data_IF_236428055272
#
_entry.id   IF_236428055272
#
_cell.length_a   1.000
_cell.length_b   1.000
_cell.length_c   1.000
_cell.angle_alpha   90.00
_cell.angle_beta   90.00
_cell.angle_gamma   90.00
#
_symmetry.space_group_name_H-M   'P 1'
#
loop_
_entity.id
_entity.type
_entity.pdbx_description
1 polymer ?
#
# COMPACT_ATOMS: atom_id res chain seq x y z
N UNK A 1 16.60 -45.35 -0.83
CA UNK A 1 15.02 -45.49 -1.11
C UNK A 1 15.08 -44.37 -0.30
N UNK A 2 13.82 -43.51 -0.66
CA UNK A 2 13.23 -42.97 0.09
C UNK A 2 12.29 -43.55 0.77
N UNK A 3 12.21 -43.21 2.10
CA UNK A 3 10.87 -43.88 3.26
C UNK A 3 9.86 -43.18 3.12
N UNK A 4 8.70 -44.01 3.25
CA UNK A 4 7.06 -44.08 3.09
C UNK A 4 7.00 -42.89 4.27
N UNK A 5 7.69 -43.06 5.46
CA UNK A 5 7.64 -41.63 6.13
C UNK A 5 8.23 -40.36 5.76
N UNK A 6 9.67 -40.37 5.05
CA UNK A 6 9.79 -39.07 4.26
C UNK A 6 8.78 -38.55 3.30
N UNK A 7 8.38 -39.46 2.46
CA UNK A 7 7.37 -38.72 1.32
C UNK A 7 6.23 -38.55 1.82
N UNK A 8 5.69 -39.06 3.25
CA UNK A 8 4.45 -38.45 3.80
C UNK A 8 4.67 -37.31 5.18
N UNK A 9 6.02 -37.08 5.13
CA UNK A 9 5.87 -35.64 5.66
C UNK A 9 6.26 -34.39 4.42
N UNK A 10 7.03 -34.75 3.54
CA UNK A 10 7.21 -33.88 2.25
C UNK A 10 5.32 -33.42 1.54
N UNK A 11 4.96 -34.63 1.39
CA UNK A 11 3.23 -34.53 0.99
C UNK A 11 2.08 -33.09 2.20
N UNK A 12 2.75 -33.50 3.60
CA UNK A 12 2.06 -32.96 4.63
C UNK A 12 2.99 -31.19 4.30
N UNK A 13 4.10 -30.96 4.67
CA UNK A 13 4.22 -29.64 4.26
C UNK A 13 3.86 -28.91 3.05
N UNK A 14 4.55 -29.71 2.03
CA UNK A 14 3.49 -29.39 0.31
C UNK A 14 1.83 -28.57 0.94
N UNK A 15 1.23 -29.86 1.31
CA UNK A 15 -0.29 -29.09 1.55
C UNK A 15 -0.30 -28.00 2.47
N UNK A 16 0.53 -27.83 3.83
CA UNK A 16 0.62 -26.43 4.69
C UNK A 16 1.02 -25.66 4.21
N UNK A 17 2.02 -25.56 3.27
CA UNK A 17 2.29 -24.28 2.42
C UNK A 17 1.20 -23.92 1.33
N UNK A 18 0.21 -25.09 0.70
CA UNK A 18 -0.71 -24.26 -0.12
C UNK A 18 -1.72 -23.69 0.42
N UNK A 19 -2.08 -24.53 1.80
CA UNK A 19 -3.24 -23.98 2.72
C UNK A 19 -3.20 -22.32 3.31
N UNK A 20 -1.60 -21.99 3.45
CA UNK A 20 -0.71 -20.28 4.27
C UNK A 20 -0.87 -19.92 2.98
N UNK A 21 -0.58 -19.94 1.31
CA UNK A 21 -0.55 -19.26 0.54
C UNK A 21 -2.31 -19.11 -0.30
N UNK A 22 -3.07 -20.15 -0.15
CA UNK A 22 -4.25 -20.07 -0.48
C UNK A 22 -5.23 -19.26 0.67
N UNK A 23 -4.85 -18.80 2.13
CA UNK A 23 -5.38 -17.62 3.55
C UNK A 23 -5.25 -16.28 2.38
N UNK A 24 -6.52 -15.87 1.99
CA UNK A 24 -6.56 -14.43 1.55
C UNK A 24 -6.11 -13.80 2.27
N UNK A 25 -4.93 -12.90 1.96
CA UNK A 25 -4.56 -11.77 2.69
C UNK A 25 -5.31 -10.81 3.23
N UNK A 26 -5.56 -10.87 4.34
CA UNK A 26 -6.25 -9.85 5.27
C UNK A 26 -6.17 -8.22 4.57
N UNK A 27 -6.96 -7.52 4.08
CA UNK A 27 -6.66 -6.14 3.73
C UNK A 27 -6.21 -5.37 4.68
N UNK A 28 -5.03 -4.43 5.05
CA UNK A 28 -4.71 -3.75 6.04
C UNK A 28 -5.58 -2.98 6.30
N UNK A 29 -6.06 -2.36 7.76
CA UNK A 29 -6.94 -2.00 7.52
C UNK A 29 -6.75 -0.33 7.65
N UNK A 30 -4.96 0.22 8.07
CA UNK A 30 -4.45 1.33 7.47
C UNK A 30 -3.71 0.55 6.38
N UNK A 31 -3.45 1.62 5.14
CA UNK A 31 -2.35 1.85 4.63
C UNK A 31 -0.89 2.22 5.11
N UNK A 32 -0.20 1.63 4.61
CA UNK A 32 1.27 2.23 5.08
C UNK A 32 1.48 3.46 4.91
N UNK A 33 1.65 4.36 3.97
CA UNK A 33 1.66 5.49 3.81
C UNK A 33 0.87 6.37 5.27
N UNK A 34 0.03 5.93 5.76
CA UNK A 34 -0.58 6.53 6.65
C UNK A 34 -0.31 6.58 8.32
N UNK A 35 0.20 5.12 8.21
CA UNK A 35 1.74 4.95 9.66
C UNK A 35 2.94 6.18 9.58
N UNK A 36 3.24 6.39 8.07
CA UNK A 36 3.99 7.49 8.30
C UNK A 36 3.94 9.03 8.10
N UNK A 37 2.60 9.46 8.37
CA UNK A 37 2.09 10.48 8.68
C UNK A 37 2.66 11.73 9.36
N UNK A 38 3.14 11.26 10.55
CA UNK A 38 3.78 11.53 11.60
C UNK A 38 5.59 12.04 10.95
N UNK A 39 6.23 11.08 10.48
CA UNK A 39 7.42 11.09 9.75
C UNK A 39 7.58 12.08 8.71
N UNK A 40 6.66 11.71 7.63
CA UNK A 40 6.49 12.88 6.48
C UNK A 40 5.80 14.50 6.80
N UNK A 41 6.50 15.70 6.76
CA UNK A 41 5.60 16.84 6.66
C UNK A 41 4.24 16.71 5.97
N UNK A 42 3.32 17.55 5.96
CA UNK A 42 2.23 17.48 4.55
C UNK A 42 2.87 17.34 3.44
N UNK A 43 3.75 18.21 2.69
CA UNK A 43 4.23 18.56 1.70
C UNK A 43 4.96 17.33 1.32
N UNK A 44 5.89 16.54 1.97
CA UNK A 44 6.47 15.32 1.69
C UNK A 44 5.28 14.03 1.82
N UNK A 45 4.59 14.24 2.27
CA UNK A 45 3.16 13.04 2.21
C UNK A 45 2.33 13.44 0.80
N UNK A 46 2.33 14.26 0.35
CA UNK A 46 1.50 14.54 -1.09
C UNK A 46 2.59 13.96 -1.90
N UNK A 47 3.48 14.81 -2.01
CA UNK A 47 4.99 14.59 -3.06
C UNK A 47 4.75 12.89 -3.03
N UNK A 48 5.44 11.87 -1.73
CA UNK A 48 4.84 10.73 -1.96
C UNK A 48 3.97 10.20 -2.57
N UNK A 49 2.33 10.60 -2.23
CA UNK A 49 1.21 9.88 -2.20
C UNK A 49 0.91 10.28 -4.14
N UNK A 50 1.64 11.50 -4.22
CA UNK A 50 1.17 12.12 -5.83
C UNK A 50 2.25 10.73 -7.12
N UNK A 51 2.94 10.65 -6.42
CA UNK A 51 4.01 9.63 -7.40
C UNK A 51 3.36 8.02 -7.01
N UNK A 52 3.29 7.64 -5.85
CA UNK A 52 3.20 6.32 -5.63
C UNK A 52 1.44 5.62 -5.50
N UNK A 53 0.43 6.47 -5.14
CA UNK A 53 -0.67 5.97 -4.88
C UNK A 53 -1.68 7.01 -5.48
N UNK A 54 -2.01 7.20 -6.69
CA UNK A 54 -2.76 8.62 -7.13
C UNK A 54 -4.32 8.59 -6.28
N UNK A 55 -5.25 7.69 -6.20
CA UNK A 55 -6.24 7.43 -5.88
C UNK A 55 -6.32 7.98 -4.34
N UNK A 56 -5.21 7.58 -3.59
CA UNK A 56 -5.18 8.03 -2.40
C UNK A 56 -4.87 9.68 -2.05
N UNK A 57 -3.97 10.17 -3.19
CA UNK A 57 -3.41 11.31 -3.38
C UNK A 57 -5.58 12.00 -3.27
N UNK A 58 -5.64 11.87 -4.45
CA UNK A 58 -7.13 12.19 -4.56
C UNK A 58 -7.76 12.25 -3.35
N UNK A 59 -8.13 10.72 -2.23
CA UNK A 59 -8.68 11.09 -1.57
C UNK A 59 -8.56 12.29 -0.22
N UNK A 60 -6.97 12.06 0.04
CA UNK A 60 -6.43 12.59 0.67
C UNK A 60 -6.99 14.80 0.65
N UNK A 61 -6.80 14.82 -0.68
CA UNK A 61 -6.88 15.97 -0.72
C UNK A 61 -8.77 16.78 -1.57
N UNK A 62 -9.04 15.35 -1.89
CA UNK A 62 -10.54 15.22 -2.05
C UNK A 62 -10.72 16.42 -3.18
N UNK A 63 -9.95 16.00 -4.42
CA UNK A 63 -9.67 16.99 -5.46
C UNK A 63 -8.48 16.04 -6.09
N UNK A 64 -8.74 15.90 -7.62
CA UNK A 64 -7.50 15.25 -8.51
C UNK A 64 -6.25 16.71 -8.29
N UNK A 65 -5.35 16.12 -9.08
CA UNK A 65 -4.16 17.00 -9.53
C UNK A 65 -4.18 17.79 -10.06
N UNK A 66 -5.46 18.31 -11.52
CA UNK A 66 -5.45 19.44 -12.10
C UNK A 66 -6.14 20.79 -11.35
N UNK A 67 -7.01 20.32 -10.65
CA UNK A 67 -7.55 21.36 -10.10
C UNK A 67 -6.62 21.26 -8.61
N UNK A 68 -6.05 20.59 -7.99
CA UNK A 68 -4.62 21.27 -6.87
C UNK A 68 -4.18 22.44 -7.38
N UNK A 69 -3.42 21.55 -8.69
CA UNK A 69 -2.24 22.42 -9.66
C UNK A 69 -2.65 24.36 -10.03
N UNK A 70 -4.10 24.12 -10.30
CA UNK A 70 -4.77 24.86 -10.79
C UNK A 70 -5.07 25.91 -9.57
N UNK A 71 -5.54 25.54 -8.15
CA UNK A 71 -6.13 26.32 -7.15
C UNK A 71 -4.46 27.02 -6.67
N UNK A 72 -3.30 26.26 -6.86
CA UNK A 72 -2.13 26.56 -6.45
C UNK A 72 -1.76 27.40 -7.04
N UNK A 73 -1.92 27.52 -8.60
CA UNK A 73 -1.64 29.12 -9.53
C UNK A 73 -2.13 30.09 -9.30
N UNK A 74 -3.74 29.47 -8.96
CA UNK A 74 -4.34 31.26 -8.48
C UNK A 74 -3.91 31.56 -6.97
N UNK A 75 -3.40 30.92 -6.03
CA UNK A 75 -2.91 31.40 -5.41
C UNK A 75 -1.52 31.57 -4.55
N UNK A 76 -0.67 31.17 -5.65
CA UNK A 76 1.01 31.26 -5.95
C UNK A 76 1.13 33.09 -5.59
N UNK A 77 0.20 33.75 -6.43
CA UNK A 77 0.84 35.61 -6.37
C UNK A 77 0.90 36.22 -4.68
N UNK A 78 -0.26 35.22 -3.50
CA UNK A 78 -0.46 35.66 -3.15
C UNK A 78 0.59 34.99 -1.39
N UNK A 79 1.11 33.63 -2.00
CA UNK A 79 1.83 33.55 -0.93
C UNK A 79 3.66 33.56 -0.97
#
# INVERSE_FOLDING_TARGET
MVSNTDLGFLALTLVALKRKKQQKKKRPWSKEWYKKRNRFTHEHLLNFLRDSEPEDYMNFLRMDQESFDYLLELVRPDI
#
